data_IF_144794892775
#
_entry.id   IF_144794892775
#
_cell.length_a   1.000
_cell.length_b   1.000
_cell.length_c   1.000
_cell.angle_alpha   90.00
_cell.angle_beta   90.00
_cell.angle_gamma   90.00
#
_symmetry.space_group_name_H-M   'P 1'
#
loop_
_entity.id
_entity.type
_entity.pdbx_description
1 polymer ?
#
# COMPACT_ATOMS: atom_id res chain seq x y z
N UNK A 1 -24.42 4.22 -17.60
CA UNK A 1 -24.02 4.40 -16.16
C UNK A 1 -23.17 5.38 -15.88
N UNK A 2 -23.09 5.80 -15.15
CA UNK A 2 -22.06 7.05 -14.58
C UNK A 2 -20.97 5.58 -13.80
N UNK A 3 -19.35 5.83 -14.53
CA UNK A 3 -18.40 5.04 -13.66
C UNK A 3 -17.75 5.47 -12.33
N UNK A 4 -17.23 4.78 -11.66
CA UNK A 4 -16.51 5.44 -10.35
C UNK A 4 -15.44 5.91 -11.01
N UNK A 5 -14.82 6.99 -10.38
CA UNK A 5 -13.53 7.50 -11.20
C UNK A 5 -12.60 8.05 -9.82
N UNK A 6 -11.35 7.08 -10.34
CA UNK A 6 -10.25 7.05 -9.15
C UNK A 6 -8.85 7.65 -9.94
N UNK A 7 -8.86 9.10 -9.03
CA UNK A 7 -7.62 9.84 -9.62
C UNK A 7 -6.31 9.03 -8.16
N UNK A 8 -5.20 8.76 -9.11
CA UNK A 8 -4.30 7.92 -8.59
C UNK A 8 -2.71 8.47 -9.46
N UNK A 9 -1.94 8.53 -8.53
CA UNK A 9 -0.33 8.22 -9.01
C UNK A 9 -0.03 7.24 -9.20
N UNK A 10 0.46 6.89 -10.43
CA UNK A 10 1.37 5.43 -10.56
C UNK A 10 2.46 4.78 -9.56
N UNK A 11 3.25 5.85 -8.95
CA UNK A 11 4.23 5.39 -8.33
C UNK A 11 4.18 5.76 -6.59
N UNK A 12 2.65 6.30 -6.43
CA UNK A 12 2.29 6.38 -4.96
C UNK A 12 1.80 5.00 -3.98
N UNK A 13 2.29 4.76 -2.89
CA UNK A 13 2.33 3.41 -2.60
C UNK A 13 0.67 3.58 -2.13
N UNK A 14 0.26 4.38 -1.51
CA UNK A 14 -1.16 4.93 -1.18
C UNK A 14 -2.07 4.49 -2.41
N UNK A 15 -2.17 5.00 -3.50
CA UNK A 15 -2.56 4.87 -4.50
C UNK A 15 -2.23 3.19 -5.12
N UNK A 16 -0.97 2.57 -5.19
CA UNK A 16 -1.00 1.21 -5.32
C UNK A 16 -1.78 0.74 -4.53
N UNK A 17 -2.13 0.71 -3.92
CA UNK A 17 -3.29 -0.07 -2.78
C UNK A 17 -4.39 -0.11 -3.02
N UNK A 18 -4.68 1.56 -3.11
CA UNK A 18 -6.06 1.38 -3.53
C UNK A 18 -6.40 0.60 -4.57
N UNK A 19 -6.02 0.76 -5.96
CA UNK A 19 -5.98 0.37 -7.08
C UNK A 19 -6.13 -1.32 -6.79
N UNK A 20 -5.21 -2.18 -5.84
CA UNK A 20 -5.03 -3.43 -5.62
C UNK A 20 -6.52 -3.92 -5.52
N UNK A 21 -6.20 -3.04 -3.97
CA UNK A 21 -7.93 -3.84 -3.39
C UNK A 21 -9.45 -3.40 -4.17
N UNK A 22 -9.26 -2.27 -5.04
CA UNK A 22 -10.37 -2.18 -5.98
C UNK A 22 -10.66 -3.10 -7.30
N UNK A 23 -9.17 -3.52 -7.56
CA UNK A 23 -9.22 -4.97 -8.54
C UNK A 23 -9.46 -6.36 -8.21
N UNK A 24 -9.06 -6.89 -6.85
CA UNK A 24 -9.29 -7.81 -5.69
C UNK A 24 -10.83 -8.00 -5.81
N UNK A 25 -11.66 -6.74 -5.23
CA UNK A 25 -13.10 -6.62 -5.55
C UNK A 25 -13.67 -6.87 -6.50
N UNK A 26 -13.24 -6.50 -8.19
CA UNK A 26 -13.53 -6.65 -9.22
C UNK A 26 -14.36 -5.67 -9.30
N UNK A 27 -14.16 -4.01 -9.08
CA UNK A 27 -14.63 -3.01 -9.14
C UNK A 27 -14.41 -2.24 -10.08
N UNK A 28 -15.11 -2.04 -11.28
CA UNK A 28 -14.42 -1.13 -12.44
C UNK A 28 -14.39 0.33 -11.94
N UNK A 29 -13.00 0.82 -12.07
CA UNK A 29 -13.47 2.43 -12.28
C UNK A 29 -12.35 2.85 -13.65
N UNK A 30 -12.90 4.56 -13.30
CA UNK A 30 -12.27 5.05 -14.84
C UNK A 30 -11.14 5.60 -13.99
N UNK A 31 -10.27 4.85 -14.27
CA UNK A 31 -8.42 5.61 -13.91
C UNK A 31 -8.39 6.91 -14.46
N UNK A 32 -7.71 8.10 -13.67
CA UNK A 32 -7.18 9.28 -14.20
C UNK A 32 -5.72 9.67 -13.21
N UNK A 33 -4.79 9.00 -14.36
CA UNK A 33 -3.26 9.49 -13.67
C UNK A 33 -3.19 11.07 -13.20
N UNK A 34 -2.71 11.73 -12.48
CA UNK A 34 -2.70 12.35 -12.05
C UNK A 34 -1.35 12.85 -12.06
N UNK A 35 -0.75 14.13 -12.97
CA UNK A 35 0.38 14.81 -12.38
C UNK A 35 0.44 15.66 -11.11
N UNK A 36 1.36 15.03 -10.31
CA UNK A 36 1.59 15.77 -8.85
C UNK A 36 1.87 17.11 -8.70
N UNK A 37 2.65 17.84 -9.73
CA UNK A 37 2.96 19.29 -10.47
C UNK A 37 2.11 20.14 -10.68
N UNK A 38 1.03 19.27 -11.49
CA UNK A 38 -0.01 20.03 -12.00
C UNK A 38 -1.33 19.31 -12.22
N UNK A 39 -2.30 19.69 -10.86
CA UNK A 39 -2.94 18.76 -10.26
C UNK A 39 -4.44 19.30 -11.25
N UNK A 40 -5.41 18.12 -11.27
CA UNK A 40 -6.28 18.18 -12.31
C UNK A 40 -7.51 19.23 -11.12
N UNK A 41 -8.10 20.47 -11.82
CA UNK A 41 -9.01 21.27 -11.46
C UNK A 41 -9.92 20.64 -10.36
N UNK A 42 -10.74 19.56 -11.20
CA UNK A 42 -11.52 18.79 -10.83
C UNK A 42 -11.25 17.80 -9.67
N UNK A 43 -9.97 17.50 -9.08
CA UNK A 43 -9.07 17.33 -7.99
C UNK A 43 -9.37 17.92 -7.03
N UNK A 44 -8.47 18.93 -7.25
CA UNK A 44 -8.43 20.19 -6.23
C UNK A 44 -10.23 20.54 -5.56
N UNK A 45 -11.24 20.81 -6.72
CA UNK A 45 -12.22 21.25 -5.95
C UNK A 45 -12.91 19.81 -5.02
N UNK A 46 -12.75 18.93 -5.55
CA UNK A 46 -13.29 17.72 -4.94
C UNK A 46 -12.55 17.00 -3.79
N UNK A 47 -11.25 17.08 -3.65
CA UNK A 47 -10.35 16.90 -2.07
C UNK A 47 -9.98 17.57 -1.79
N UNK A 48 -10.41 17.27 -0.21
CA UNK A 48 -10.05 18.26 0.94
C UNK A 48 -8.68 18.31 1.11
N UNK A 49 -7.94 17.07 1.18
CA UNK A 49 -6.70 16.98 1.35
C UNK A 49 -5.69 17.27 0.05
N UNK A 50 -6.18 17.43 -1.19
CA UNK A 50 -6.22 17.53 -2.45
C UNK A 50 -4.52 16.12 -2.84
N UNK A 51 -4.94 15.03 -1.78
CA UNK A 51 -4.18 14.40 -2.40
C UNK A 51 -4.53 12.86 -3.47
N UNK A 52 -3.54 12.03 -3.71
CA UNK A 52 -4.22 10.82 -3.89
C UNK A 52 -3.74 9.33 -3.17
N UNK A 53 -4.12 8.34 -3.47
CA UNK A 53 -5.84 8.13 -4.30
C UNK A 53 -7.11 8.93 -3.91
N UNK A 54 -7.42 9.63 -4.49
CA UNK A 54 -9.13 9.98 -4.31
C UNK A 54 -10.14 9.15 -5.21
N UNK A 55 -11.52 8.33 -4.61
CA UNK A 55 -12.03 7.73 -5.59
C UNK A 55 -13.39 8.23 -5.08
N UNK A 56 -13.86 8.56 -6.51
CA UNK A 56 -15.54 9.41 -6.40
C UNK A 56 -16.78 8.25 -6.94
N UNK A 57 -17.34 8.22 -6.19
CA UNK A 57 -18.54 6.97 -6.98
C UNK A 57 -19.37 7.33 -7.80
N UNK A 58 -20.17 6.71 -8.49
CA UNK A 58 -20.67 6.91 -9.73
C UNK A 58 -22.49 7.71 -9.02
N UNK A 59 -22.11 7.59 -7.41
CA UNK A 59 -23.52 8.81 -7.17
C UNK A 59 -22.82 9.78 -6.17
N UNK A 60 -21.69 10.44 -7.07
CA UNK A 60 -21.72 11.50 -6.31
C UNK A 60 -19.92 11.72 -5.00
N UNK A 61 -20.43 10.63 -4.33
CA UNK A 61 -19.83 10.39 -2.89
C UNK A 61 -18.38 10.53 -3.32
N UNK A 62 -17.55 10.75 -2.55
CA UNK A 62 -16.38 10.92 -2.28
C UNK A 62 -15.62 10.06 -1.35
N UNK A 63 -14.37 9.29 -1.52
CA UNK A 63 -13.33 8.96 -0.69
C UNK A 63 -12.08 9.21 -0.62
N UNK A 64 -11.33 9.88 0.21
CA UNK A 64 -10.11 10.30 0.12
C UNK A 64 -9.05 8.99 0.65
N UNK A 65 -9.12 8.94 1.73
CA UNK A 65 -8.10 8.06 2.32
C UNK A 65 -8.28 6.12 1.66
N UNK A 66 -6.68 6.09 1.20
CA UNK A 66 -6.48 4.99 0.64
C UNK A 66 -7.07 3.59 1.44
N UNK A 67 -7.25 3.51 2.83
CA UNK A 67 -8.03 2.63 3.90
C UNK A 67 -9.15 2.01 3.62
N UNK A 68 -10.07 3.64 3.81
CA UNK A 68 -11.20 3.76 3.40
C UNK A 68 -11.89 3.06 2.10
N UNK A 69 -11.05 3.78 0.98
CA UNK A 69 -11.65 2.95 -0.17
C UNK A 69 -10.93 1.23 -0.71
N UNK A 70 -10.30 0.91 0.68
CA UNK A 70 -10.09 -0.77 0.43
C UNK A 70 -11.41 -1.50 1.29
N UNK A 71 -11.43 -0.90 2.60
CA UNK A 71 -12.86 -1.35 3.07
C UNK A 71 -13.93 -1.26 2.35
N UNK A 72 -14.38 -0.01 1.91
CA UNK A 72 -15.53 0.36 0.61
C UNK A 72 -15.24 -0.63 -0.40
N UNK A 73 -14.00 -1.22 -0.66
CA UNK A 73 -14.26 -2.23 -1.79
C UNK A 73 -14.80 -3.46 -1.51
N UNK A 74 -14.12 -3.89 -0.88
CA UNK A 74 -14.15 -4.73 0.29
C UNK A 74 -16.14 -5.16 0.55
N UNK A 75 -16.83 -4.00 1.13
CA UNK A 75 -18.66 -4.08 1.47
C UNK A 75 -18.58 -4.05 0.44
N UNK A 76 -18.67 -3.63 -1.24
CA UNK A 76 -19.37 -3.51 -2.25
C UNK A 76 -18.76 -4.34 -3.34
N UNK A 77 -18.04 -5.14 -2.91
CA UNK A 77 -17.84 -6.70 -3.52
C UNK A 77 -18.42 -7.05 -4.33
N UNK A 78 -18.05 -7.42 -5.64
CA UNK A 78 -19.18 -8.61 -6.74
C UNK A 78 -17.83 -10.33 -6.72
N UNK A 79 -17.66 -10.11 -5.17
CA UNK A 79 -16.64 -11.77 -5.24
C UNK A 79 -17.33 -12.43 -4.11
N UNK A 80 -17.43 -13.53 -3.76
CA UNK A 80 -17.90 -13.30 -2.58
C UNK A 80 -16.95 -14.00 -1.85
N UNK A 81 -16.91 -14.01 -0.37
CA UNK A 81 -16.24 -14.37 0.23
C UNK A 81 -15.36 -13.44 1.01
N UNK A 82 -15.29 -12.02 0.69
CA UNK A 82 -14.37 -10.77 0.92
C UNK A 82 -14.00 -10.77 2.13
N UNK A 83 -14.42 -11.57 3.40
CA UNK A 83 -14.41 -11.36 4.41
C UNK A 83 -13.05 -12.00 5.06
N UNK A 84 -12.55 -13.06 4.04
CA UNK A 84 -11.19 -13.62 4.50
C UNK A 84 -9.95 -12.39 4.14
N UNK A 85 -10.46 -11.57 3.67
CA UNK A 85 -9.30 -10.75 3.59
C UNK A 85 -9.08 -9.59 4.71
N UNK A 86 -10.29 -9.72 5.28
CA UNK A 86 -10.47 -8.84 6.80
C UNK A 86 -11.16 -9.93 7.40
N UNK A 87 -10.20 -11.09 8.30
CA UNK A 87 -11.38 -11.91 9.14
C UNK A 87 -11.64 -11.20 10.56
N UNK A 88 -12.41 -11.01 10.87
CA UNK A 88 -12.93 -10.63 12.33
C UNK A 88 -11.94 -10.96 13.62
N UNK A 89 -11.04 -12.79 13.40
CA UNK A 89 -10.07 -12.74 14.51
C UNK A 89 -8.70 -12.13 14.63
N UNK A 90 -8.23 -11.68 13.36
CA UNK A 90 -7.28 -10.98 12.97
C UNK A 90 -7.45 -9.54 12.45
N UNK A 91 -8.75 -8.96 12.44
CA UNK A 91 -8.56 -7.42 12.12
C UNK A 91 -7.95 -6.43 13.12
N UNK A 92 -7.59 -6.67 14.12
CA UNK A 92 -7.22 -5.80 15.48
C UNK A 92 -5.92 -5.93 15.07
N UNK A 93 -5.25 -7.22 14.57
CA UNK A 93 -3.81 -7.42 14.44
C UNK A 93 -3.39 -6.37 12.84
N UNK A 94 -4.43 -6.56 11.91
CA UNK A 94 -4.02 -6.32 10.69
C UNK A 94 -4.10 -4.90 10.42
N UNK A 95 -4.81 -4.36 11.04
CA UNK A 95 -5.01 -2.69 11.49
C UNK A 95 -3.92 -2.20 12.24
N UNK A 96 -3.59 -3.01 13.51
CA UNK A 96 -2.31 -2.49 13.46
C UNK A 96 -1.12 -2.23 13.27
N UNK A 97 -1.07 -3.50 11.97
CA UNK A 97 0.38 -3.71 11.11
C UNK A 97 0.38 -2.66 9.81
N UNK A 98 -0.97 -2.13 9.58
CA UNK A 98 -1.36 -0.92 8.38
C UNK A 98 -1.27 0.48 9.65
N UNK A 99 -1.18 0.49 10.48
CA UNK A 99 -0.96 1.79 11.48
C UNK A 99 0.34 1.85 11.43
N UNK A 100 1.05 1.00 11.89
CA UNK A 100 2.62 0.73 12.11
C UNK A 100 3.32 1.08 10.35
N UNK A 101 2.57 0.59 9.52
CA UNK A 101 3.38 1.13 8.32
C UNK A 101 2.88 2.38 7.90
N UNK A 102 1.60 2.81 8.06
CA UNK A 102 1.43 4.11 7.38
C UNK A 102 2.12 5.59 8.44
N UNK A 103 2.31 5.28 9.63
CA UNK A 103 2.62 6.15 10.53
C UNK A 103 4.45 5.79 10.58
N UNK A 104 4.66 4.81 10.78
CA UNK A 104 6.29 4.48 11.77
C UNK A 104 7.19 3.86 10.83
N UNK A 105 6.86 3.09 9.73
CA UNK A 105 7.82 2.68 8.72
C UNK A 105 7.77 3.53 7.95
N UNK A 106 6.57 4.85 6.90
CA UNK A 106 6.54 5.23 6.06
C UNK A 106 7.17 6.81 6.77
N UNK A 107 7.34 6.90 8.00
CA UNK A 107 8.13 8.04 8.84
C UNK A 107 9.78 8.02 8.37
N UNK A 108 10.16 6.71 8.54
CA UNK A 108 11.71 6.26 8.21
C UNK A 108 11.90 6.54 6.62
N UNK A 109 10.83 5.63 6.19
CA UNK A 109 11.23 5.61 4.61
C UNK A 109 11.32 6.75 3.60
N UNK A 110 10.38 8.09 4.36
CA UNK A 110 10.47 8.98 3.48
C UNK A 110 11.68 9.32 3.76
N UNK A 111 12.61 9.77 5.10
CA UNK A 111 13.33 10.45 5.73
C UNK A 111 14.75 9.53 5.08
N UNK A 112 14.73 8.52 4.91
CA UNK A 112 15.80 7.91 3.92
C UNK A 112 15.76 8.01 2.54
N UNK A 113 14.68 7.60 2.09
CA UNK A 113 14.32 8.05 0.44
C UNK A 113 14.78 9.59 -0.27
N UNK A 114 14.10 10.45 1.18
CA UNK A 114 13.72 12.03 0.18
C UNK A 114 15.03 12.66 1.44
N UNK A 115 16.39 12.21 2.13
CA UNK A 115 16.51 13.08 3.05
C UNK A 115 17.08 14.29 2.80
N UNK A 116 17.08 14.63 1.76
CA UNK A 116 17.37 16.37 0.87
C UNK A 116 16.47 17.00 0.95
N UNK A 117 15.69 17.07 1.49
CA UNK A 117 13.80 17.36 1.44
C UNK A 117 13.63 17.71 3.17
N UNK A 118 14.70 17.45 3.70
CA UNK A 118 14.73 17.07 5.40
C UNK A 118 15.80 18.20 5.85
N UNK A 119 15.64 19.46 6.88
CA UNK A 119 16.72 19.54 8.00
C UNK A 119 17.60 18.72 8.41
N UNK A 120 18.79 18.21 8.58
CA UNK A 120 19.47 17.81 9.65
C UNK A 120 19.06 16.42 9.81
N UNK A 121 18.41 15.96 8.84
CA UNK A 121 18.57 14.39 8.91
C UNK A 121 19.20 13.39 8.66
N UNK A 122 19.02 12.49 9.76
CA UNK A 122 20.31 11.13 9.83
C UNK A 122 19.66 10.50 9.00
N UNK A 123 20.24 10.22 7.89
CA UNK A 123 19.84 9.33 7.07
C UNK A 123 19.91 7.42 7.00
N UNK A 124 21.11 7.45 7.79
CA UNK A 124 21.12 5.84 8.25
C UNK A 124 20.53 5.60 9.44
N UNK A 125 20.18 6.06 10.34
CA UNK A 125 19.48 6.11 11.38
C UNK A 125 17.87 6.19 11.03
N UNK A 126 17.25 6.77 9.86
CA UNK A 126 16.04 6.63 9.40
C UNK A 126 16.07 4.84 8.69
N UNK A 127 17.10 4.65 8.04
CA UNK A 127 17.85 3.43 6.96
C UNK A 127 17.35 2.09 8.00
N UNK A 128 17.98 2.34 9.19
CA UNK A 128 18.13 1.28 10.46
C UNK A 128 16.67 1.09 10.79
N UNK A 129 16.16 1.92 11.59
CA UNK A 129 14.80 2.18 11.85
C UNK A 129 13.78 1.62 10.96
N UNK A 130 13.91 1.68 9.54
CA UNK A 130 12.97 1.24 8.57
C UNK A 130 13.39 -0.11 8.54
N UNK A 131 14.59 -0.37 8.10
CA UNK A 131 14.81 -1.97 8.51
C UNK A 131 14.72 -2.62 9.61
N UNK A 132 14.52 -2.45 10.71
CA UNK A 132 14.09 -2.94 12.31
C UNK A 132 12.46 -3.26 12.02
N UNK A 133 12.17 -2.65 11.77
CA UNK A 133 10.31 -2.87 11.16
C UNK A 133 10.00 -3.82 10.36
N UNK A 134 11.18 -3.99 9.04
CA UNK A 134 11.22 -4.99 8.21
C UNK A 134 11.44 -5.96 8.86
N UNK A 135 12.51 -6.31 9.30
CA UNK A 135 12.19 -7.23 10.16
C UNK A 135 11.75 -8.11 11.08
N UNK A 136 11.17 -7.14 12.12
CA UNK A 136 9.90 -7.75 12.33
C UNK A 136 9.27 -8.12 11.81
N UNK A 137 8.82 -7.80 10.00
CA UNK A 137 7.39 -8.56 9.55
C UNK A 137 8.29 -9.54 8.52
N UNK A 138 9.49 -9.48 8.61
CA UNK A 138 9.72 -10.79 7.88
C UNK A 138 9.99 -11.50 8.51
N UNK A 139 10.41 -11.72 10.40
CA UNK A 139 9.80 -12.83 11.17
C UNK A 139 8.57 -13.22 11.47
N UNK A 140 7.71 -12.65 10.96
CA UNK A 140 6.09 -13.06 10.56
C UNK A 140 5.96 -13.67 9.55
N UNK A 141 6.43 -13.04 8.37
CA UNK A 141 6.36 -14.42 7.12
C UNK A 141 7.23 -15.67 7.37
N UNK A 142 8.22 -15.56 8.45
CA UNK A 142 8.96 -16.87 8.35
C UNK A 142 8.28 -17.77 9.14
N UNK A 143 7.81 -17.40 10.31
CA UNK A 143 6.79 -17.94 11.25
C UNK A 143 5.97 -18.90 10.34
N UNK A 144 5.05 -17.99 9.65
CA UNK A 144 4.35 -18.45 8.74
C UNK A 144 4.37 -19.17 7.45
N UNK A 145 5.46 -19.25 6.76
CA UNK A 145 6.11 -19.43 5.84
C UNK A 145 6.09 -21.30 5.40
N UNK A 146 6.08 -22.44 7.15
CA UNK A 146 6.09 -23.74 6.34
C UNK A 146 4.11 -24.37 5.92
N UNK A 147 3.30 -22.92 6.25
CA UNK A 147 1.51 -23.20 5.80
C UNK A 147 1.41 -22.04 4.85
N UNK A 148 1.51 -20.78 5.36
CA UNK A 148 1.50 -19.73 4.05
C UNK A 148 2.10 -18.59 4.25
N UNK A 149 2.79 -17.82 3.31
CA UNK A 149 3.42 -16.75 3.51
C UNK A 149 3.21 -15.27 3.32
N UNK A 150 2.10 -14.95 3.92
CA UNK A 150 1.31 -14.13 4.38
C UNK A 150 1.73 -13.34 5.74
N UNK A 151 1.57 -12.18 6.13
CA UNK A 151 1.57 -11.42 7.21
C UNK A 151 0.95 -11.98 8.19
N UNK A 152 -0.10 -12.12 8.10
CA UNK A 152 -0.88 -12.71 8.72
C UNK A 152 -2.20 -13.89 8.67
N UNK A 153 -1.77 -14.86 9.54
CA UNK A 153 -3.26 -16.16 8.99
C UNK A 153 -2.97 -16.71 7.85
N UNK A 154 -3.81 -17.53 7.46
CA UNK A 154 -3.32 -18.23 6.71
C UNK A 154 -3.79 -18.12 4.75
N UNK A 155 -4.18 -16.79 4.39
CA UNK A 155 -4.73 -16.27 3.30
C UNK A 155 -4.11 -14.80 3.22
N UNK A 156 -4.04 -14.53 2.17
CA UNK A 156 -4.06 -12.77 1.92
C UNK A 156 -4.88 -11.83 2.50
N UNK A 157 -4.22 -11.04 3.49
CA UNK A 157 -5.19 -9.83 4.00
C UNK A 157 -4.76 -8.47 3.18
N UNK A 158 -5.47 -7.48 3.80
CA UNK A 158 -5.29 -6.35 3.55
C UNK A 158 -4.27 -5.75 4.35
N UNK A 159 -3.22 -6.53 5.26
CA UNK A 159 -2.09 -6.23 6.06
C UNK A 159 -1.40 -5.86 4.58
N UNK A 160 -1.45 -7.33 4.05
CA UNK A 160 -0.27 -7.48 2.36
C UNK A 160 -0.77 -6.72 1.76
N UNK A 161 -1.68 -6.47 1.52
CA UNK A 161 -2.10 -5.28 0.43
C UNK A 161 -1.83 -3.92 0.65
N UNK A 162 -1.55 -3.39 1.93
CA UNK A 162 -1.48 -2.06 2.36
C UNK A 162 -0.16 -2.25 2.76
N UNK A 163 0.74 -2.83 3.16
CA UNK A 163 2.38 -2.92 3.42
C UNK A 163 3.19 -3.10 2.00
N UNK A 164 2.70 -4.00 0.91
CA UNK A 164 4.09 -4.34 0.20
C UNK A 164 4.74 -2.84 -0.32
N UNK A 165 3.41 -2.47 -0.92
CA UNK A 165 3.79 -1.00 -2.08
C UNK A 165 5.25 -0.13 -1.21
N UNK A 166 5.06 0.12 0.36
CA UNK A 166 5.89 0.46 0.80
C UNK A 166 7.33 -0.23 1.01
N UNK A 167 7.44 -1.50 1.09
CA UNK A 167 8.25 -2.51 1.21
C UNK A 167 9.16 -2.26 -0.13
N UNK A 168 8.05 -2.11 -1.39
CA UNK A 168 8.45 -2.01 -2.44
C UNK A 168 9.33 -0.50 -2.66
N UNK A 169 8.81 0.02 -2.33
CA UNK A 169 9.69 1.52 -2.18
C UNK A 169 10.72 2.19 -1.68
N UNK A 170 11.10 1.43 -0.29
CA UNK A 170 12.00 0.53 0.41
C UNK A 170 13.05 0.12 -0.66
N UNK A 171 12.93 -1.26 -0.98
CA UNK A 171 13.64 -1.70 -1.91
C UNK A 171 14.33 -1.21 -3.46
N UNK A 172 13.44 0.18 -3.69
CA UNK A 172 14.00 0.73 -4.88
C UNK A 172 14.74 1.82 -4.17
N UNK A 173 14.44 2.48 -3.04
CA UNK A 173 15.29 3.55 -2.21
C UNK A 173 16.46 2.78 -1.94
N UNK A 174 17.19 1.84 -1.66
CA UNK A 174 18.21 1.05 -1.43
C UNK A 174 19.05 0.54 -2.65
N UNK A 175 18.20 0.22 -3.50
CA UNK A 175 18.95 -0.19 -4.94
C UNK A 175 19.63 1.30 -5.42
N UNK A 176 18.35 2.16 -5.71
CA UNK A 176 19.23 3.59 -6.12
C UNK A 176 20.75 4.11 -5.55
N UNK A 177 20.83 3.50 -4.12
CA UNK A 177 22.02 3.99 -3.16
C UNK A 177 22.88 2.75 -3.25
N UNK A 178 22.87 1.41 -3.67
CA UNK A 178 24.20 0.43 -3.91
C UNK A 178 23.90 0.18 -2.66
N UNK A 179 22.70 -0.55 -1.73
CA UNK A 179 22.65 -0.81 -0.46
C UNK A 179 22.28 -1.73 -1.17
N UNK A 180 23.18 -3.22 -0.66
CA UNK A 180 22.59 -4.61 -0.52
C UNK A 180 22.19 -5.53 0.48
N UNK A 181 21.40 -6.75 0.81
CA UNK A 181 21.32 -7.18 1.90
C UNK A 181 20.29 -6.56 2.91
N UNK A 182 19.86 -5.76 2.30
CA UNK A 182 18.63 -5.12 2.56
C UNK A 182 17.08 -6.05 3.08
N UNK A 183 16.83 -7.18 2.80
CA UNK A 183 15.37 -7.87 3.01
C UNK A 183 15.85 -9.86 3.45
N UNK A 184 15.72 -10.54 3.86
CA UNK A 184 15.89 -11.76 3.97
C UNK A 184 14.96 -12.40 2.98
N UNK A 185 15.24 -13.79 2.75
CA UNK A 185 14.58 -14.63 1.73
C UNK A 185 12.99 -14.81 1.94
N UNK A 186 12.02 -14.59 3.00
CA UNK A 186 10.99 -14.56 3.28
C UNK A 186 10.31 -13.19 2.57
N UNK A 187 11.09 -12.66 2.82
CA UNK A 187 10.56 -10.73 2.63
C UNK A 187 10.28 -10.80 0.95
N UNK A 188 11.39 -11.40 0.09
CA UNK A 188 11.88 -11.27 -0.99
C UNK A 188 11.17 -12.24 -1.81
N UNK A 189 10.38 -13.08 -1.14
CA UNK A 189 9.64 -14.24 -1.82
C UNK A 189 8.14 -13.47 -1.94
N UNK A 190 7.78 -12.90 -0.60
CA UNK A 190 6.83 -11.96 -0.74
C UNK A 190 6.68 -11.24 -1.20
N UNK A 191 7.46 -10.24 -1.01
CA UNK A 191 7.00 -9.00 -2.42
C UNK A 191 7.27 -9.51 -3.99
N UNK A 192 8.49 -10.36 -4.05
CA UNK A 192 8.12 -10.75 -5.72
C UNK A 192 6.64 -11.44 -6.11
N UNK A 193 5.76 -12.33 -4.98
CA UNK A 193 4.36 -12.77 -5.33
C UNK A 193 3.82 -11.16 -5.70
N UNK A 194 3.71 -10.09 -5.28
CA UNK A 194 3.03 -8.81 -6.14
C UNK A 194 3.74 -8.02 -6.81
N UNK A 195 4.91 -8.28 -6.93
CA UNK A 195 5.89 -7.27 -8.40
C UNK A 195 5.55 -8.02 -10.00
N UNK A 196 5.52 -9.58 -9.61
CA UNK A 196 5.37 -10.70 -10.57
C UNK A 196 3.62 -10.93 -11.01
N UNK A 197 2.50 -10.66 -9.97
CA UNK A 197 1.32 -10.55 -9.98
C UNK A 197 1.04 -9.87 -11.29
N UNK A 198 0.04 -10.35 -12.37
CA UNK A 198 -0.70 -9.80 -13.66
C UNK A 198 -1.44 -8.33 -13.22
N UNK A 199 -1.89 -8.35 -11.89
CA UNK A 199 -2.72 -7.38 -11.53
C UNK A 199 -1.94 -6.53 -10.90
N UNK A 200 -0.56 -6.24 -10.70
CA UNK A 200 0.24 -5.28 -10.90
C UNK A 200 0.52 -4.21 -12.13
N UNK A 201 0.49 -5.42 -13.25
CA UNK A 201 1.14 -4.67 -14.30
C UNK A 201 -0.28 -3.39 -15.38
N UNK A 202 -1.04 -3.76 -14.21
CA UNK A 202 -2.70 -3.05 -14.77
C UNK A 202 -3.13 -2.38 -13.84
N UNK A 203 -1.76 -1.97 -12.93
CA UNK A 203 -2.78 -1.09 -11.12
C UNK A 203 -1.80 0.18 -11.64
#
# INVERSE_FOLDING_TARGET
>A
MKKHILYSFRRCPFAIRARWALRKSLIRVELREVDLKNKPLDLIKTSQNKTVPLLILNNGLVIEESLDIILWSLSNSNVADQKKYLPSNFENKILNLIRENDKEFKFHLDRFKYSNRFNDVNKDFHFYQAKTIIKKWNDMLEKNFKRNFWLVGENESIADWCIWPFVRQFKIACDHQNISNYFDDPMIQWLNYFETNNFYNDV
#
